data_IF_993930914008
#
_entry.id   IF_993930914008
#
_cell.length_a   1.000
_cell.length_b   1.000
_cell.length_c   1.000
_cell.angle_alpha   90.00
_cell.angle_beta   90.00
_cell.angle_gamma   90.00
#
_symmetry.space_group_name_H-M   'P 1'
#
loop_
_entity.id
_entity.type
_entity.pdbx_description
1 polymer ?
#
# COMPACT_ATOMS: atom_id res chain seq x y z
N UNK A 1 -21.58 -6.06 0.87
CA UNK A 1 -20.85 -6.85 0.72
C UNK A 1 -19.43 -6.45 1.80
N UNK A 2 -19.12 -6.93 2.61
CA UNK A 2 -17.48 -6.71 3.15
C UNK A 2 -16.54 -6.92 2.12
N UNK A 3 -16.09 -5.66 1.94
CA UNK A 3 -14.35 -5.70 1.20
C UNK A 3 -13.26 -6.62 2.16
N UNK A 4 -13.14 -7.60 2.12
CA UNK A 4 -11.51 -8.18 2.62
C UNK A 4 -10.52 -7.17 3.23
N UNK A 5 -10.39 -7.50 4.45
CA UNK A 5 -9.26 -6.67 4.75
C UNK A 5 -8.05 -6.87 4.10
N UNK A 6 -7.11 -6.03 3.55
CA UNK A 6 -6.23 -5.44 2.97
C UNK A 6 -5.01 -5.46 4.62
N UNK A 7 -3.99 -6.35 4.13
CA UNK A 7 -2.71 -6.29 5.14
C UNK A 7 -1.56 -5.80 4.49
N UNK A 8 -0.73 -4.76 4.60
CA UNK A 8 0.37 -4.45 4.35
C UNK A 8 1.33 -4.73 5.48
N UNK A 9 2.42 -5.28 5.21
CA UNK A 9 3.18 -6.06 6.12
C UNK A 9 4.14 -4.05 5.80
N UNK A 10 5.05 -3.44 6.40
CA UNK A 10 6.04 -2.24 6.69
C UNK A 10 7.05 -3.03 7.50
N UNK A 11 7.98 -3.50 6.32
CA UNK A 11 9.74 -3.01 6.99
C UNK A 11 10.47 -2.05 6.83
N UNK A 12 10.36 -1.34 8.09
CA UNK A 12 11.00 0.35 7.92
C UNK A 12 12.01 0.40 8.39
N UNK A 13 13.28 0.84 8.14
CA UNK A 13 14.72 1.15 8.71
C UNK A 13 14.53 2.96 8.73
N UNK A 14 14.70 3.71 10.24
CA UNK A 14 14.90 5.18 9.90
C UNK A 14 16.34 5.85 9.96
N UNK A 15 16.49 6.56 8.99
CA UNK A 15 17.85 6.79 9.10
C UNK A 15 17.81 8.57 8.73
N UNK A 16 18.36 9.24 9.97
CA UNK A 16 18.55 10.58 9.58
C UNK A 16 17.04 11.22 9.54
N UNK A 17 16.40 10.79 10.67
CA UNK A 17 14.75 11.13 10.63
C UNK A 17 13.96 10.58 9.52
N UNK A 18 14.35 10.40 8.60
CA UNK A 18 13.96 9.75 7.21
C UNK A 18 13.48 7.89 7.13
N UNK A 19 12.24 7.76 6.68
CA UNK A 19 11.98 6.67 7.06
C UNK A 19 12.74 5.96 5.46
N UNK A 20 13.36 4.66 5.31
CA UNK A 20 13.37 4.05 4.09
C UNK A 20 13.39 2.61 4.65
N UNK A 21 12.78 1.83 3.40
CA UNK A 21 11.90 0.44 3.66
C UNK A 21 11.38 -0.22 2.20
N UNK A 22 10.63 -0.96 2.61
CA UNK A 22 9.31 -2.03 1.72
C UNK A 22 7.96 -2.28 2.38
N UNK A 23 7.53 -1.92 1.81
CA UNK A 23 5.92 -2.24 1.89
C UNK A 23 5.25 -3.52 1.00
N UNK A 24 5.05 -4.56 1.32
CA UNK A 24 4.54 -5.98 1.36
C UNK A 24 2.94 -6.34 1.45
N UNK A 25 2.35 -6.43 0.37
CA UNK A 25 0.60 -7.02 0.42
C UNK A 25 0.98 -8.54 0.56
N UNK A 26 -0.38 -9.13 1.20
CA UNK A 26 -0.37 -11.06 1.25
C UNK A 26 -0.22 -11.63 -0.15
N UNK A 27 -0.41 -10.71 -1.01
CA UNK A 27 -0.58 -11.66 -2.65
C UNK A 27 1.02 -11.48 -3.28
N UNK A 28 1.86 -10.95 -2.16
CA UNK A 28 3.38 -10.57 -3.08
C UNK A 28 3.31 -9.23 -3.34
N UNK A 29 2.70 -8.69 -3.41
CA UNK A 29 2.74 -7.10 -4.17
C UNK A 29 4.16 -6.13 -3.10
N UNK A 30 4.98 -6.31 -3.74
CA UNK A 30 5.93 -5.35 -2.86
C UNK A 30 6.81 -4.15 -3.57
N UNK A 31 6.87 -2.83 -3.13
CA UNK A 31 7.24 -1.66 -3.38
C UNK A 31 8.34 -0.68 -2.51
N UNK A 32 9.28 -0.70 -2.94
CA UNK A 32 10.02 0.16 -1.77
C UNK A 32 9.64 1.72 -1.54
N UNK A 33 10.17 2.35 -0.71
CA UNK A 33 10.32 3.46 -0.42
C UNK A 33 11.52 4.68 0.15
N UNK A 34 11.63 5.87 -0.28
CA UNK A 34 12.34 6.46 0.58
C UNK A 34 11.49 7.71 1.13
N UNK A 35 11.78 8.46 2.23
CA UNK A 35 11.13 9.66 3.11
C UNK A 35 9.34 9.49 3.17
N UNK A 36 9.25 10.08 3.80
CA UNK A 36 7.99 10.19 4.15
C UNK A 36 6.72 10.03 2.93
N UNK A 37 6.94 11.04 2.52
CA UNK A 37 6.17 11.38 1.36
C UNK A 37 6.29 10.18 0.41
N UNK A 38 8.14 9.01 0.19
CA UNK A 38 7.87 8.00 -0.70
C UNK A 38 6.69 6.67 -0.31
N UNK A 39 6.95 6.77 1.14
CA UNK A 39 5.77 5.54 2.05
C UNK A 39 4.72 5.90 1.64
N UNK A 40 3.86 7.29 2.12
CA UNK A 40 2.43 7.49 1.65
C UNK A 40 2.43 7.30 0.08
N UNK A 41 2.85 7.58 -0.75
CA UNK A 41 2.83 7.03 -2.29
C UNK A 41 2.62 5.20 -2.46
N UNK A 42 3.42 4.68 -1.64
CA UNK A 42 3.46 3.59 -2.08
C UNK A 42 2.34 2.65 -0.96
N UNK A 43 1.96 3.68 0.14
CA UNK A 43 0.19 3.09 0.75
C UNK A 43 -0.58 2.83 -0.31
N UNK A 44 -0.57 4.91 -0.76
CA UNK A 44 -1.86 4.68 -2.02
C UNK A 44 -2.06 3.59 -3.20
N UNK A 45 -0.95 3.48 -3.28
CA UNK A 45 -0.73 2.60 -4.74
C UNK A 45 -0.75 1.13 -4.46
N UNK A 46 -0.68 0.57 -2.96
CA UNK A 46 -1.08 -0.66 -2.18
C UNK A 46 -2.24 -0.73 -1.89
N UNK A 47 -3.15 0.44 -1.02
CA UNK A 47 -4.53 0.25 -1.54
C UNK A 47 -5.46 0.31 -2.34
N UNK A 48 -6.61 -0.42 -2.56
CA UNK A 48 -7.41 -0.23 -3.65
C UNK A 48 -8.39 1.01 -3.96
N UNK A 49 -8.32 1.57 -4.79
CA UNK A 49 -9.12 2.48 -5.19
C UNK A 49 -10.74 2.11 -4.72
N UNK A 50 -11.29 2.84 -3.35
CA UNK A 50 -12.46 2.81 -2.84
C UNK A 50 -13.48 3.01 -4.05
N UNK A 51 -13.00 3.54 -5.32
CA UNK A 51 -14.16 3.93 -6.37
C UNK A 51 -13.60 2.81 -7.20
N UNK A 52 -13.25 2.06 -7.23
CA UNK A 52 -13.34 0.89 -8.50
C UNK A 52 -13.90 -0.45 -8.00
N UNK A 53 -14.60 -0.46 -7.02
CA UNK A 53 -15.91 -1.26 -6.87
C UNK A 53 -16.78 -1.79 -6.97
N UNK A 54 -17.66 -0.67 -7.78
CA UNK A 54 -19.21 -0.43 -8.54
C UNK A 54 -18.84 -0.37 -10.07
N UNK A 55 -18.18 -1.23 -11.05
CA UNK A 55 -18.20 -0.74 -12.24
C UNK A 55 -17.91 -1.67 -12.89
N UNK A 56 -17.98 -3.17 -12.13
CA UNK A 56 -17.82 -4.46 -12.80
C UNK A 56 -19.12 -5.20 -12.14
N UNK A 57 -19.93 -4.56 -11.76
CA UNK A 57 -21.33 -4.99 -10.78
C UNK A 57 -22.43 -4.87 -12.09
N UNK A 58 -22.03 -4.19 -12.96
CA UNK A 58 -23.01 -3.95 -14.16
C UNK A 58 -22.35 -4.10 -15.48
N UNK A 59 -22.68 -5.82 -15.85
CA UNK A 59 -22.66 -6.55 -17.27
C UNK A 59 -23.51 -7.49 -17.22
#
# INVERSE_FOLDING_TARGET
MTADPIRIVLDIEVLDESPIGHATTIDGTSRSFTGWLGLLSVLEALLPDPRHSDDEAVR
#
